data_IF_884383248047
#
_entry.id   IF_884383248047
#
_cell.length_a   1.000
_cell.length_b   1.000
_cell.length_c   1.000
_cell.angle_alpha   90.00
_cell.angle_beta   90.00
_cell.angle_gamma   90.00
#
_symmetry.space_group_name_H-M   'P 1'
#
loop_
_entity.id
_entity.type
_entity.pdbx_description
1 polymer ?
#
# COMPACT_ATOMS: atom_id res chain seq x y z
N UNK A 1 -1.62 20.95 -1.29
CA UNK A 1 -1.11 20.42 -2.57
C UNK A 1 -1.25 18.63 -2.51
N UNK A 2 -1.52 18.07 -3.57
CA UNK A 2 -1.44 16.27 -3.32
C UNK A 2 -0.69 15.87 -4.67
N UNK A 3 0.45 15.32 -3.59
CA UNK A 3 1.34 15.02 -5.05
C UNK A 3 1.87 13.23 -4.34
N UNK A 4 0.50 12.60 -5.12
CA UNK A 4 0.70 11.23 -4.79
C UNK A 4 2.00 10.41 -5.19
N UNK A 5 2.61 10.59 -6.61
CA UNK A 5 3.78 10.37 -6.98
C UNK A 5 5.06 10.43 -6.46
N UNK A 6 5.04 11.42 -5.23
CA UNK A 6 6.00 12.17 -4.70
C UNK A 6 6.23 11.08 -3.38
N UNK A 7 5.04 10.80 -2.52
CA UNK A 7 4.62 9.57 -1.64
C UNK A 7 5.23 8.65 -2.08
N UNK A 8 4.96 8.06 -2.99
CA UNK A 8 4.24 6.41 -4.01
C UNK A 8 6.51 6.46 -4.27
N UNK A 9 7.04 7.37 -4.53
CA UNK A 9 7.95 6.92 -4.54
C UNK A 9 9.32 6.85 -3.37
N UNK A 10 8.60 7.71 -2.86
CA UNK A 10 9.52 7.93 -1.49
C UNK A 10 9.53 6.74 -0.39
N UNK A 11 8.31 6.13 -0.45
CA UNK A 11 7.90 4.87 0.02
C UNK A 11 8.54 3.46 -0.99
N UNK A 12 8.31 3.63 -1.83
CA UNK A 12 9.31 2.34 -3.01
C UNK A 12 10.65 2.50 -3.43
N UNK A 13 11.36 3.67 -2.20
CA UNK A 13 13.09 3.43 -1.93
C UNK A 13 13.13 2.49 -0.72
N UNK A 14 12.24 1.88 -0.16
CA UNK A 14 12.48 1.07 0.53
C UNK A 14 12.48 -0.58 0.08
N UNK A 15 13.41 -1.39 -0.16
CA UNK A 15 13.20 -2.35 -0.35
C UNK A 15 12.75 -3.68 -0.62
N UNK A 16 11.40 -3.37 0.43
CA UNK A 16 10.82 -4.26 1.21
C UNK A 16 8.81 -4.17 0.53
N UNK A 17 9.34 -2.40 -0.66
CA UNK A 17 7.99 -2.11 -1.06
C UNK A 17 8.35 -2.05 -2.69
N UNK A 18 7.43 -2.72 -3.25
CA UNK A 18 7.30 -3.00 -4.40
C UNK A 18 6.72 -2.48 -5.37
N UNK A 19 5.58 -1.82 -5.04
CA UNK A 19 4.79 -0.61 -5.66
C UNK A 19 3.67 -0.44 -4.85
N UNK A 20 3.22 1.08 -4.75
CA UNK A 20 2.22 1.49 -3.97
C UNK A 20 1.54 2.69 -4.77
N UNK A 21 0.18 2.87 -4.51
CA UNK A 21 -0.69 3.47 -5.18
C UNK A 21 -1.21 4.94 -3.69
N UNK A 22 -1.31 5.78 -4.00
CA UNK A 22 -1.85 6.90 -3.23
C UNK A 22 -2.71 7.58 -3.63
N UNK A 23 -3.88 7.76 -2.55
CA UNK A 23 -4.95 8.18 -2.93
C UNK A 23 -4.95 9.41 -2.09
N UNK A 24 -6.25 10.48 -2.59
CA UNK A 24 -6.18 11.59 -1.45
C UNK A 24 -7.22 13.07 -2.40
N UNK A 25 -6.62 13.02 -3.78
CA UNK A 25 -6.91 14.21 -4.51
C UNK A 25 -8.67 14.54 -3.99
N UNK A 26 -9.17 15.58 -4.14
CA UNK A 26 -10.22 16.02 -3.85
C UNK A 26 -11.03 15.63 -2.46
N UNK A 27 -9.55 14.81 -1.24
CA UNK A 27 -9.99 14.09 -0.35
C UNK A 27 -9.34 14.88 1.03
N UNK A 28 -9.99 14.62 2.45
CA UNK A 28 -9.38 15.38 4.00
C UNK A 28 -7.96 14.59 4.01
N UNK A 29 -7.65 13.70 3.32
CA UNK A 29 -6.71 12.69 3.76
C UNK A 29 -5.76 11.94 2.68
N UNK A 30 -4.53 11.27 2.73
CA UNK A 30 -4.06 10.34 2.03
C UNK A 30 -4.08 9.08 2.32
N UNK A 31 -4.21 8.31 1.99
CA UNK A 31 -3.98 6.77 2.15
C UNK A 31 -3.40 6.23 0.83
N UNK A 32 -2.97 4.63 1.32
CA UNK A 32 -1.77 4.42 0.32
C UNK A 32 -2.48 2.79 0.40
N UNK A 33 -2.40 2.24 -0.76
CA UNK A 33 -2.06 0.38 -0.68
C UNK A 33 -0.99 -0.22 -1.31
N UNK A 34 -0.18 -0.74 -0.79
CA UNK A 34 1.17 -1.23 -0.38
C UNK A 34 0.98 -3.20 -1.13
N UNK A 35 1.85 -2.93 -2.40
CA UNK A 35 2.41 -4.35 -2.53
C UNK A 35 3.95 -4.38 -1.94
N UNK A 36 3.91 -5.32 -1.01
CA UNK A 36 4.82 -5.88 -0.48
C UNK A 36 6.14 -6.48 -1.70
N UNK A 37 7.77 -6.33 -1.87
CA UNK A 37 8.51 -7.08 -2.59
C UNK A 37 8.57 -8.58 -2.49
N UNK A 38 8.39 -9.41 -2.75
CA UNK A 38 8.13 -11.19 -2.16
C UNK A 38 9.53 -11.28 -2.11
N UNK A 39 10.48 -10.90 -2.99
CA UNK A 39 12.05 -11.22 -2.87
C UNK A 39 12.48 -10.70 -1.34
N UNK A 40 12.27 -9.74 -1.07
CA UNK A 40 12.77 -9.08 -0.20
C UNK A 40 12.12 -9.18 1.01
N UNK A 41 11.52 -9.57 1.22
CA UNK A 41 10.65 -9.99 2.57
C UNK A 41 10.22 -11.57 2.58
N UNK A 42 10.60 -12.33 1.78
CA UNK A 42 11.24 -13.59 2.13
C UNK A 42 12.37 -13.97 2.38
N UNK A 43 13.23 -13.26 2.09
CA UNK A 43 14.96 -13.21 2.70
C UNK A 43 14.61 -12.62 4.08
N UNK A 44 13.91 -12.26 4.44
CA UNK A 44 13.71 -11.59 5.82
C UNK A 44 12.79 -12.44 6.48
N UNK A 45 12.09 -12.75 6.12
CA UNK A 45 11.39 -14.13 6.42
C UNK A 45 12.34 -15.09 7.13
N UNK A 46 13.27 -15.64 5.96
CA UNK A 46 14.13 -16.87 5.77
C UNK A 46 14.87 -17.13 7.29
N UNK A 47 15.41 -15.06 6.89
CA UNK A 47 16.28 -15.24 8.38
C UNK A 47 15.83 -15.11 10.02
N UNK A 48 14.18 -14.53 10.08
CA UNK A 48 13.92 -15.42 11.16
C UNK A 48 13.02 -16.57 11.28
N UNK A 49 13.51 -17.42 10.39
CA UNK A 49 12.96 -18.51 10.08
C UNK A 49 11.39 -18.64 10.48
N UNK A 50 10.70 -17.52 9.38
CA UNK A 50 9.33 -17.55 9.47
C UNK A 50 8.56 -18.35 8.14
N UNK A 51 8.21 -19.23 8.41
CA UNK A 51 7.96 -20.17 7.31
C UNK A 51 6.68 -19.43 6.50
N UNK A 52 6.50 -19.22 5.11
CA UNK A 52 5.44 -19.17 4.32
C UNK A 52 5.46 -19.97 3.47
N UNK A 53 4.25 -19.97 2.95
CA UNK A 53 3.57 -20.69 1.73
C UNK A 53 3.42 -19.66 0.38
N UNK A 54 2.68 -18.51 0.94
CA UNK A 54 2.63 -17.71 -0.38
C UNK A 54 3.15 -16.36 -0.09
N UNK A 55 2.63 -15.43 -1.23
CA UNK A 55 2.69 -14.13 -1.14
C UNK A 55 1.94 -13.43 -0.18
N UNK A 56 0.45 -14.08 0.00
CA UNK A 56 -0.59 -13.40 0.74
C UNK A 56 -0.64 -13.93 2.24
N UNK A 57 0.30 -14.73 2.39
CA UNK A 57 0.74 -15.12 4.24
C UNK A 57 1.81 -14.34 4.36
N UNK A 58 2.85 -13.45 3.58
CA UNK A 58 4.06 -12.82 3.92
C UNK A 58 3.01 -11.23 4.30
N UNK A 59 2.26 -10.82 2.88
CA UNK A 59 1.19 -9.62 2.86
C UNK A 59 0.56 -9.61 4.26
N UNK A 60 0.17 -10.60 4.78
CA UNK A 60 -0.79 -10.56 5.95
C UNK A 60 -0.16 -10.71 7.32
N UNK A 61 1.18 -10.63 6.70
CA UNK A 61 2.10 -11.06 8.44
C UNK A 61 2.18 -9.61 9.47
N UNK A 62 2.38 -9.78 10.70
CA UNK A 62 2.10 -8.79 11.12
C UNK A 62 3.61 -8.07 11.11
N UNK A 63 4.05 -8.81 11.35
CA UNK A 63 5.77 -8.17 11.44
C UNK A 63 6.17 -7.16 10.44
N UNK A 64 5.51 -7.94 9.17
CA UNK A 64 5.84 -7.53 8.14
C UNK A 64 4.90 -5.94 7.85
N UNK A 65 3.52 -5.76 8.27
CA UNK A 65 2.86 -4.86 8.67
C UNK A 65 3.28 -3.45 9.98
N UNK A 66 3.96 -4.15 10.61
CA UNK A 66 4.31 -3.36 11.65
C UNK A 66 5.75 -2.43 10.75
N UNK A 67 6.46 -3.29 10.30
CA UNK A 67 7.72 -2.76 9.31
C UNK A 67 7.32 -1.80 8.16
N UNK A 68 5.93 -1.69 7.53
CA UNK A 68 5.11 -1.00 6.66
C UNK A 68 4.92 0.20 7.63
N UNK A 69 4.60 -0.30 8.55
CA UNK A 69 3.74 1.15 9.49
C UNK A 69 4.81 1.77 9.60
N UNK A 70 6.03 1.54 10.28
CA UNK A 70 7.16 2.46 10.42
C UNK A 70 7.80 3.10 8.99
N UNK A 71 7.93 2.30 8.15
CA UNK A 71 8.18 3.19 6.47
C UNK A 71 7.15 4.32 6.62
N UNK A 72 5.89 4.44 6.40
CA UNK A 72 4.94 5.22 6.14
C UNK A 72 4.88 6.20 7.40
N UNK A 73 5.02 5.82 8.22
CA UNK A 73 5.80 7.08 9.52
C UNK A 73 7.05 7.58 9.10
N UNK A 74 7.69 7.27 8.88
CA UNK A 74 9.12 7.63 8.36
C UNK A 74 8.99 9.05 6.84
N UNK A 75 8.16 8.39 6.33
CA UNK A 75 7.72 9.30 4.78
C UNK A 75 7.00 10.40 5.64
N UNK A 76 5.86 9.95 6.57
CA UNK A 76 5.42 11.18 6.73
C UNK A 76 5.93 11.80 8.00
N UNK A 77 7.11 11.84 8.49
CA UNK A 77 7.90 12.43 9.76
C UNK A 77 8.76 13.45 8.10
N UNK A 78 8.97 13.32 7.13
CA UNK A 78 10.06 13.78 5.97
C UNK A 78 9.03 14.65 5.19
N UNK A 79 8.14 13.95 5.34
CA UNK A 79 6.58 15.41 4.24
C UNK A 79 6.14 16.32 5.27
N UNK A 80 5.98 16.28 6.62
CA UNK A 80 5.71 16.88 7.51
C UNK A 80 7.13 18.43 7.50
N UNK A 81 7.94 17.41 7.22
CA UNK A 81 9.22 18.57 6.53
C UNK A 81 9.07 20.15 6.12
N UNK A 82 8.27 19.54 4.89
CA UNK A 82 7.99 20.82 3.54
C UNK A 82 6.01 20.93 4.16
N UNK A 83 6.09 22.68 4.10
CA UNK A 83 4.99 22.71 4.35
C UNK A 83 3.90 22.30 3.06
N UNK A 84 4.38 22.29 2.45
CA UNK A 84 3.74 22.14 0.80
C UNK A 84 3.44 20.81 0.89
N UNK A 85 4.46 19.98 0.95
CA UNK A 85 3.91 18.72 1.46
C UNK A 85 3.18 18.09 2.11
N UNK A 86 3.28 18.84 3.73
CA UNK A 86 2.74 18.11 4.72
C UNK A 86 0.93 17.41 4.75
N UNK A 87 0.29 18.29 3.71
CA UNK A 87 -0.52 17.55 3.38
C UNK A 87 -1.12 16.18 2.72
N UNK A 88 0.35 16.04 2.44
CA UNK A 88 0.01 14.54 1.61
C UNK A 88 0.47 13.50 2.79
N UNK A 89 0.78 13.76 3.77
CA UNK A 89 0.44 12.35 4.80
C UNK A 89 -0.44 11.21 4.68
N UNK A 90 0.24 10.60 4.87
CA UNK A 90 -0.79 9.03 5.08
C UNK A 90 -1.43 8.94 6.03
N UNK A 91 -2.57 9.10 6.12
CA UNK A 91 -3.68 8.46 7.26
C UNK A 91 -3.46 7.52 7.73
N UNK A 92 -3.74 6.28 6.77
CA UNK A 92 -4.21 4.86 6.79
C UNK A 92 -3.17 4.20 5.55
N UNK A 93 -2.92 2.93 5.87
CA UNK A 93 -3.00 1.99 4.54
C UNK A 93 -3.39 0.90 5.04
N UNK A 94 -3.02 -0.20 3.96
CA UNK A 94 -3.30 -1.28 3.67
C UNK A 94 -1.85 -2.48 2.89
N UNK A 95 -1.91 -3.70 2.91
CA UNK A 95 -0.94 -4.46 2.09
C UNK A 95 -2.04 -5.30 1.47
N UNK A 96 -1.56 -4.93 0.05
CA UNK A 96 -2.76 -5.55 -0.97
C UNK A 96 -1.90 -7.23 -0.89
N UNK A 97 -3.36 -8.12 -0.83
CA UNK A 97 -3.08 -9.75 -1.48
C UNK A 97 -2.44 -10.33 -2.27
N UNK A 98 -2.36 -9.30 -3.26
CA UNK A 98 -1.98 -10.20 -4.79
C UNK A 98 -0.93 -8.61 -5.02
N UNK A 99 0.49 -9.05 -6.01
CA UNK A 99 0.72 -8.08 -6.76
C UNK A 99 0.14 -7.13 -7.63
N UNK A 100 0.30 -6.16 -8.33
CA UNK A 100 -0.43 -5.56 -9.07
C UNK A 100 -0.08 -5.83 -10.40
N UNK A 101 -0.79 -6.13 -11.44
CA UNK A 101 -0.26 -7.10 -12.58
C UNK A 101 -0.80 -5.92 -14.44
N UNK A 102 0.24 -6.34 -14.93
CA UNK A 102 -0.30 -5.86 -16.19
C UNK A 102 -1.49 -6.53 -17.17
N UNK A 103 -1.00 -8.10 -16.90
CA UNK A 103 -2.44 -8.80 -17.60
C UNK A 103 -3.96 -8.86 -16.93
N UNK A 104 -3.68 -8.29 -15.59
CA UNK A 104 -5.06 -7.14 -15.08
C UNK A 104 -5.42 -5.87 -15.18
N UNK A 105 -4.22 -5.53 -16.25
CA UNK A 105 -4.84 -3.84 -16.54
C UNK A 105 -4.56 -3.00 -15.99
N UNK A 106 -3.90 -3.16 -14.18
CA UNK A 106 -3.38 -2.49 -13.40
C UNK A 106 -2.41 -1.88 -13.24
N UNK A 107 -1.08 -2.57 -14.60
CA UNK A 107 0.25 -1.83 -14.69
C UNK A 107 0.48 -1.76 -16.46
N UNK A 108 0.88 -0.69 -16.91
CA UNK A 108 1.23 -0.92 -18.16
C UNK A 108 2.50 -1.85 -18.17
N UNK A 109 2.64 -2.68 -19.38
CA UNK A 109 3.50 -3.27 -19.59
C UNK A 109 5.08 -3.33 -19.25
N UNK A 110 5.42 -2.02 -19.04
CA UNK A 110 6.19 -0.83 -18.52
C UNK A 110 6.25 -0.51 -16.67
N UNK A 111 5.33 -1.33 -16.11
CA UNK A 111 5.05 -1.57 -14.87
C UNK A 111 4.56 0.00 -14.32
N UNK A 112 3.73 0.79 -15.06
CA UNK A 112 3.52 1.89 -14.61
C UNK A 112 2.04 1.79 -14.21
N UNK A 113 1.33 2.32 -13.16
CA UNK A 113 0.02 2.07 -12.37
C UNK A 113 -1.02 3.09 -13.61
N UNK A 114 -1.88 2.37 -13.46
CA UNK A 114 -3.29 2.57 -14.03
C UNK A 114 -3.97 2.67 -13.66
N UNK A 115 -3.74 4.16 -12.69
CA UNK A 115 -4.73 4.86 -11.56
C UNK A 115 -6.30 4.81 -11.49
N UNK A 116 -6.74 4.98 -12.38
CA UNK A 116 -8.56 4.64 -13.25
C UNK A 116 -8.92 2.98 -13.02
N UNK A 117 -7.38 1.95 -13.44
CA UNK A 117 -8.28 0.71 -13.09
C UNK A 117 -8.20 0.37 -11.80
N UNK A 118 -6.78 1.17 -11.35
CA UNK A 118 -7.02 0.35 -10.00
C UNK A 118 -7.81 1.11 -8.91
N UNK A 119 -8.34 2.52 -9.44
CA UNK A 119 -10.15 2.99 -8.27
C UNK A 119 -10.94 2.21 -8.87
N UNK A 120 -11.35 1.73 -10.29
CA UNK A 120 -12.63 0.95 -10.42
C UNK A 120 -12.43 -0.22 -9.22
N UNK A 121 -11.25 -1.28 -10.00
CA UNK A 121 -11.35 -2.28 -9.01
C UNK A 121 -11.49 -2.90 -7.54
N UNK A 122 -10.44 -1.77 -6.99
CA UNK A 122 -10.28 -1.67 -5.36
C UNK A 122 -11.21 -0.62 -4.53
N UNK A 123 -12.65 -0.44 -5.36
CA UNK A 123 -12.77 0.77 -4.82
C UNK A 123 -13.92 0.32 -3.51
N UNK A 124 -14.02 -1.17 -3.60
CA UNK A 124 -14.35 -1.70 -2.19
C UNK A 124 -13.20 -1.16 -1.05
N UNK A 125 -12.47 -2.04 -1.22
CA UNK A 125 -10.76 -1.43 -0.27
C UNK A 125 -10.67 0.08 -0.06
N UNK A 126 -10.33 0.70 -0.99
CA UNK A 126 -10.78 2.51 -1.04
C UNK A 126 -11.69 2.78 -0.11
N UNK A 127 -12.65 2.75 -0.55
CA UNK A 127 -14.42 2.90 0.38
C UNK A 127 -14.27 2.73 1.95
N UNK A 128 -13.61 1.26 2.26
CA UNK A 128 -13.31 0.66 3.54
C UNK A 128 -12.23 1.63 4.21
N UNK A 129 -11.55 1.87 3.84
CA UNK A 129 -10.55 3.02 4.53
C UNK A 129 -10.47 4.24 4.21
N UNK A 130 -11.85 4.86 3.33
CA UNK A 130 -12.33 6.16 3.94
C UNK A 130 -13.03 5.71 4.56
N UNK A 131 -13.62 4.91 4.71
CA UNK A 131 -15.38 4.57 5.66
C UNK A 131 -15.01 4.04 7.14
N UNK A 132 -13.43 4.34 7.34
CA UNK A 132 -13.10 4.39 8.96
C UNK A 132 -12.92 2.63 9.16
N UNK A 133 -13.12 1.55 8.57
CA UNK A 133 -13.24 0.25 8.75
C UNK A 133 -11.60 0.24 9.37
N UNK A 134 -11.28 -0.98 9.78
CA UNK A 134 -10.25 -1.91 10.28
C UNK A 134 -10.29 -3.14 9.80
N UNK A 135 -10.68 -3.35 9.24
CA UNK A 135 -10.27 -4.78 8.44
C UNK A 135 -11.35 -4.98 7.14
N UNK A 136 -11.14 -5.64 6.23
CA UNK A 136 -11.89 -6.03 4.82
C UNK A 136 -11.72 -7.28 4.33
N UNK A 137 -12.63 -7.74 3.63
CA UNK A 137 -13.10 -9.04 2.70
C UNK A 137 -13.07 -8.45 1.35
N UNK A 138 -12.49 -8.88 0.38
CA UNK A 138 -12.67 -8.52 -0.75
C UNK A 138 -12.26 -10.14 -1.76
N UNK A 139 -12.89 -10.06 -3.18
CA UNK A 139 -12.37 -11.01 -3.66
C UNK A 139 -11.57 -10.15 -5.16
N UNK A 140 -10.16 -10.63 -5.77
CA UNK A 140 -10.22 -9.96 -6.28
C UNK A 140 -9.97 -10.23 -7.98
N UNK A 141 -10.20 -10.56 -9.10
CA UNK A 141 -10.33 -11.01 -10.28
C UNK A 141 -9.07 -10.80 -10.67
N UNK A 142 -8.16 -12.23 -11.14
CA UNK A 142 -6.44 -12.24 -11.76
C UNK A 142 -6.86 -12.64 -12.74
N UNK A 143 -6.01 -12.73 -13.77
CA UNK A 143 -5.57 -13.00 -15.07
C UNK A 143 -4.79 -14.13 -15.46
N UNK A 144 -4.75 -15.38 -15.47
CA UNK A 144 -3.53 -16.17 -15.17
C UNK A 144 -2.72 -16.07 -16.82
N UNK A 145 -1.55 -16.73 -17.06
CA UNK A 145 -1.00 -16.47 -18.19
C UNK A 145 -1.54 -16.88 -19.43
N UNK A 146 -2.72 -17.97 -19.35
CA UNK A 146 -3.18 -18.90 -19.92
C UNK A 146 -4.47 -17.60 -21.33
N UNK A 147 -4.43 -16.62 -20.50
CA UNK A 147 -6.10 -15.80 -20.59
C UNK A 147 -7.37 -16.70 -19.49
N UNK A 148 -6.73 -16.91 -19.04
CA UNK A 148 -8.48 -17.47 -17.71
C UNK A 148 -8.17 -16.39 -16.74
N UNK A 149 -9.58 -16.59 -16.23
CA UNK A 149 -9.78 -15.30 -15.05
C UNK A 149 -9.71 -16.27 -13.58
N UNK A 150 -9.10 -15.74 -13.00
CA UNK A 150 -9.87 -16.53 -11.29
C UNK A 150 -9.72 -15.21 -10.26
N UNK A 151 -9.98 -15.68 -8.69
CA UNK A 151 -9.80 -14.78 -8.18
C UNK A 151 -9.18 -15.22 -7.12
N UNK A 152 -8.64 -14.08 -6.18
CA UNK A 152 -7.89 -14.01 -4.88
C UNK A 152 -8.93 -13.45 -4.10
N UNK A 153 -8.65 -14.15 -2.98
CA UNK A 153 -9.66 -13.22 -1.80
C UNK A 153 -8.49 -13.07 -0.19
N UNK A 154 -9.16 -12.40 0.15
CA UNK A 154 -8.33 -12.34 1.54
C UNK A 154 -9.07 -11.45 2.58
N UNK A 155 -8.96 -11.35 3.70
CA UNK A 155 -9.51 -10.43 4.87
C UNK A 155 -8.27 -9.37 4.74
N UNK A 156 -8.13 -8.40 4.38
CA UNK A 156 -7.01 -7.73 4.52
C UNK A 156 -7.23 -6.31 5.99
N UNK A 157 -6.25 -6.11 6.64
CA UNK A 157 -5.93 -5.61 8.04
C UNK A 157 -5.69 -4.09 7.05
N UNK A 158 -6.34 -2.88 8.06
CA UNK A 158 -6.24 -1.64 7.35
C UNK A 158 -5.94 -0.85 8.99
N UNK A 159 -4.69 -0.37 8.59
CA UNK A 159 -3.92 0.52 9.95
C UNK A 159 -3.87 2.00 9.84
N UNK A 160 -4.06 2.48 10.69
CA UNK A 160 -4.15 3.88 11.17
C UNK A 160 -2.95 4.02 11.56
N UNK A 161 -2.04 5.44 11.11
CA UNK A 161 -0.81 5.50 11.07
C UNK A 161 -0.58 7.01 11.57
N UNK A 162 0.82 7.25 12.13
CA UNK A 162 0.83 8.38 13.04
C UNK A 162 0.89 9.64 11.84
N UNK A 163 0.38 11.11 11.78
CA UNK A 163 0.70 11.95 11.38
C UNK A 163 1.45 13.10 12.12
N UNK A 164 2.12 13.56 11.44
CA UNK A 164 2.51 14.76 12.36
C UNK A 164 1.97 16.04 12.24
N UNK A 165 1.72 16.79 13.35
CA UNK A 165 1.45 17.85 13.84
C UNK A 165 1.70 19.00 13.27
N UNK A 166 1.09 20.26 13.09
CA UNK A 166 2.16 21.78 13.25
C UNK A 166 2.86 21.68 14.45
N UNK A 167 1.75 21.28 15.61
CA UNK A 167 2.35 21.83 16.88
C UNK A 167 3.61 21.10 17.58
N UNK A 168 3.54 19.52 16.88
CA UNK A 168 4.60 18.66 17.75
C UNK A 168 5.88 19.20 17.06
N UNK A 169 6.26 20.41 15.85
CA UNK A 169 7.14 20.97 15.14
C UNK A 169 7.47 21.63 16.17
N UNK A 170 7.06 22.83 16.63
CA UNK A 170 7.13 23.52 17.78
C UNK A 170 7.44 23.72 19.16
N UNK A 171 7.96 22.69 19.52
CA UNK A 171 8.41 22.00 20.92
C UNK A 171 9.47 21.10 20.46
#
# INVERSE_FOLDING_TARGET
LFAPKYVENKLKFFPNILETVVFGDGRDSCMVMINIDLQAVGNWAERNNIAYSSYQELAAHEDVYATIQQHVEDVNDSLSADEMLAGCQVSRFLVLHKELDADDGELTRTRKVRRSVIEDKYKDLIDAMYGGKTEIYTETEVTYEDGSKGSIAATLEIRDVRRVSREEKAA
#
